data_IF_162651208987
#
_entry.id   IF_162651208987
#
_cell.length_a   1.000
_cell.length_b   1.000
_cell.length_c   1.000
_cell.angle_alpha   90.00
_cell.angle_beta   90.00
_cell.angle_gamma   90.00
#
_symmetry.space_group_name_H-M   'P 1'
#
loop_
_entity.id
_entity.type
_entity.pdbx_description
1 polymer ?
#
# COMPACT_ATOMS: atom_id res chain seq x y z
N UNK A 1 29.52 38.09 -41.22
CA UNK A 1 28.85 39.05 -40.72
C UNK A 1 29.56 39.67 -39.42
N UNK A 2 30.36 40.64 -39.25
CA UNK A 2 30.58 41.42 -37.78
C UNK A 2 29.40 41.69 -37.20
N UNK A 3 30.25 41.72 -35.86
CA UNK A 3 29.96 42.88 -34.52
C UNK A 3 29.15 42.24 -33.13
N UNK A 4 29.84 43.10 -32.24
CA UNK A 4 30.60 44.04 -31.66
C UNK A 4 30.20 44.25 -29.90
N UNK A 5 31.22 44.01 -29.66
CA UNK A 5 31.28 44.74 -28.17
C UNK A 5 30.25 45.93 -27.64
N UNK A 6 30.01 46.08 -26.18
CA UNK A 6 30.02 47.17 -25.61
C UNK A 6 30.12 46.49 -24.16
N UNK A 7 30.75 46.15 -23.40
CA UNK A 7 30.94 47.94 -22.20
C UNK A 7 30.31 48.47 -20.94
N UNK A 8 30.86 48.19 -20.07
CA UNK A 8 31.05 48.91 -18.73
C UNK A 8 30.95 50.06 -18.57
N UNK A 9 29.95 50.29 -17.48
CA UNK A 9 30.08 51.49 -16.69
C UNK A 9 30.15 51.17 -15.18
N UNK A 10 31.07 51.41 -14.20
CA UNK A 10 30.92 51.37 -12.77
C UNK A 10 31.10 53.07 -12.60
N UNK A 11 29.88 53.34 -11.42
CA UNK A 11 30.11 54.87 -11.24
C UNK A 11 30.27 55.06 -9.61
N UNK A 12 31.41 54.86 -9.16
CA UNK A 12 31.67 55.49 -7.91
C UNK A 12 31.18 56.83 -7.32
N UNK A 13 30.24 56.81 -6.33
CA UNK A 13 30.29 58.31 -5.77
C UNK A 13 30.50 58.04 -4.34
N UNK A 14 30.89 58.91 -3.66
CA UNK A 14 31.61 59.07 -2.53
C UNK A 14 31.13 59.61 -1.07
N UNK A 15 31.68 59.31 0.05
CA UNK A 15 32.01 60.23 0.87
C UNK A 15 30.93 60.31 2.33
N UNK A 16 31.26 60.60 3.31
CA UNK A 16 30.70 61.18 4.39
C UNK A 16 29.34 60.73 4.86
N UNK A 17 29.56 60.05 6.03
CA UNK A 17 28.86 60.92 7.76
C UNK A 17 29.18 59.89 8.34
N UNK A 18 30.54 60.27 9.01
CA UNK A 18 31.07 60.09 10.66
C UNK A 18 29.63 60.86 11.80
N UNK A 19 29.94 60.31 12.81
CA UNK A 19 29.61 60.57 13.80
C UNK A 19 27.72 61.01 14.56
N UNK A 20 27.84 60.04 15.29
CA UNK A 20 26.73 60.17 16.87
C UNK A 20 25.47 59.31 16.12
N UNK A 21 25.22 57.87 16.98
CA UNK A 21 24.56 57.49 17.20
C UNK A 21 24.58 55.86 17.80
N UNK A 22 25.45 56.16 18.88
CA UNK A 22 25.27 54.86 19.78
C UNK A 22 24.23 54.18 20.80
N UNK A 23 23.49 55.31 20.96
CA UNK A 23 21.80 55.22 22.12
C UNK A 23 20.95 54.50 21.29
N UNK A 24 20.71 54.94 19.96
CA UNK A 24 19.41 54.44 19.32
C UNK A 24 19.39 53.12 19.17
N UNK A 25 20.71 52.92 18.32
CA UNK A 25 20.54 51.15 17.85
C UNK A 25 20.58 49.92 19.29
N UNK A 26 21.11 50.35 20.64
CA UNK A 26 20.41 49.67 21.51
C UNK A 26 19.61 49.73 22.14
N UNK A 27 18.65 50.78 22.09
CA UNK A 27 17.35 50.68 22.38
C UNK A 27 15.44 49.78 20.99
N UNK A 28 16.71 50.03 19.92
CA UNK A 28 16.03 49.48 18.89
C UNK A 28 16.13 47.80 18.81
N UNK A 29 17.26 47.35 19.53
CA UNK A 29 17.80 46.56 20.44
C UNK A 29 17.38 45.43 20.80
N UNK A 30 17.17 46.26 21.79
CA UNK A 30 16.54 45.61 22.83
C UNK A 30 14.30 45.92 22.78
N UNK A 31 14.05 46.51 21.73
CA UNK A 31 12.39 46.03 21.29
C UNK A 31 12.58 45.26 20.56
N UNK A 32 13.77 44.24 19.93
CA UNK A 32 13.59 43.21 19.40
C UNK A 32 13.18 41.76 20.02
N UNK A 33 13.87 42.36 20.97
CA UNK A 33 14.00 41.21 22.19
C UNK A 33 12.93 40.97 22.59
N UNK A 34 11.87 41.75 22.81
CA UNK A 34 10.93 41.45 23.61
C UNK A 34 9.58 41.25 23.08
N UNK A 35 9.15 41.06 21.19
CA UNK A 35 8.59 40.82 20.54
C UNK A 35 8.85 39.70 19.78
N UNK A 36 9.86 38.99 20.24
CA UNK A 36 10.55 37.75 19.34
C UNK A 36 10.38 36.70 19.85
N UNK A 37 9.39 36.25 20.80
CA UNK A 37 8.80 35.18 21.61
C UNK A 37 7.33 34.81 21.10
N UNK A 38 7.06 33.19 20.82
CA UNK A 38 6.10 32.71 20.96
C UNK A 38 5.12 32.69 20.09
N UNK A 39 4.88 33.15 18.53
CA UNK A 39 3.09 32.57 17.90
C UNK A 39 3.91 32.66 16.71
N UNK A 40 5.19 31.84 16.28
CA UNK A 40 5.78 32.13 14.69
C UNK A 40 5.82 30.53 14.02
N UNK A 41 5.53 29.47 14.51
CA UNK A 41 5.36 28.32 14.06
C UNK A 41 4.55 27.88 13.37
N UNK A 42 3.41 28.35 13.34
CA UNK A 42 1.55 27.80 12.97
C UNK A 42 1.18 28.26 11.43
N UNK A 43 1.97 29.47 11.26
CA UNK A 43 1.66 30.05 10.25
C UNK A 43 2.44 29.73 8.89
N UNK A 44 3.19 29.43 9.15
CA UNK A 44 4.29 28.41 8.21
C UNK A 44 3.08 27.08 7.37
N UNK A 45 2.35 27.78 6.16
CA UNK A 45 1.62 26.53 5.48
C UNK A 45 2.91 25.27 5.00
N UNK A 46 3.56 25.00 5.60
CA UNK A 46 4.51 24.31 4.70
C UNK A 46 3.95 23.09 4.77
N UNK A 47 4.11 22.27 3.93
CA UNK A 47 3.62 21.03 3.89
C UNK A 47 3.79 20.10 5.68
N UNK A 48 3.18 19.05 5.88
CA UNK A 48 3.72 18.17 7.01
C UNK A 48 3.43 18.80 8.34
N UNK A 49 2.95 19.56 8.69
CA UNK A 49 2.56 20.56 9.46
C UNK A 49 1.04 20.02 10.05
N UNK A 50 1.04 19.48 11.53
CA UNK A 50 -0.80 19.48 11.69
C UNK A 50 -1.33 20.49 12.25
N UNK A 51 -1.90 21.30 11.06
CA UNK A 51 -2.74 22.27 11.17
C UNK A 51 -3.77 22.50 12.32
N UNK A 52 -4.74 20.97 12.68
CA UNK A 52 -5.15 21.49 13.75
C UNK A 52 -4.81 21.70 15.06
N UNK A 53 -3.17 21.60 15.43
CA UNK A 53 -2.81 22.18 16.44
C UNK A 53 -3.47 23.94 16.67
N UNK A 54 -3.36 24.74 15.50
CA UNK A 54 -3.11 26.28 15.62
C UNK A 54 -4.86 26.52 14.34
N UNK A 55 -5.55 26.04 14.23
CA UNK A 55 -6.36 25.86 13.27
C UNK A 55 -8.07 25.24 13.61
N UNK A 56 -8.76 25.85 13.48
CA UNK A 56 -10.32 25.06 13.71
C UNK A 56 -10.53 24.52 12.51
N UNK A 57 -9.43 23.32 12.20
CA UNK A 57 -10.11 22.78 11.29
C UNK A 57 -10.84 20.98 11.81
N UNK A 58 -11.85 20.50 11.58
CA UNK A 58 -12.71 18.94 11.15
C UNK A 58 -11.19 18.04 10.67
N UNK A 59 -10.70 18.25 9.56
CA UNK A 59 -10.07 17.44 8.83
C UNK A 59 -8.94 18.23 8.14
N UNK A 60 -7.78 18.12 8.78
CA UNK A 60 -6.77 18.92 7.70
C UNK A 60 -5.46 18.11 7.23
N UNK A 61 -4.52 18.40 6.64
CA UNK A 61 -3.51 17.17 6.01
C UNK A 61 -2.97 17.55 5.11
N UNK A 62 -1.64 17.18 4.71
CA UNK A 62 -0.70 17.00 3.59
C UNK A 62 -0.56 16.01 2.76
N UNK A 63 -0.72 16.43 1.18
CA UNK A 63 -0.50 15.30 0.09
C UNK A 63 0.55 15.68 0.00
N UNK A 64 1.58 14.22 -0.73
CA UNK A 64 2.79 13.95 -0.90
C UNK A 64 2.93 13.09 -2.57
N UNK A 65 3.94 13.73 -3.28
CA UNK A 65 4.50 12.72 -4.25
C UNK A 65 4.59 11.49 -4.21
N UNK A 66 6.07 11.53 -2.68
CA UNK A 66 6.48 10.11 -2.65
C UNK A 66 6.61 9.63 -0.59
N UNK A 67 6.72 8.44 -0.53
CA UNK A 67 6.81 7.62 0.71
C UNK A 67 6.97 8.98 2.01
N UNK A 68 8.17 9.25 1.83
CA UNK A 68 9.20 9.45 2.72
C UNK A 68 8.67 11.05 3.05
N UNK A 69 7.60 11.87 2.57
CA UNK A 69 6.30 13.20 3.21
C UNK A 69 7.39 14.63 1.86
N UNK A 70 8.62 14.20 1.28
CA UNK A 70 9.48 15.37 1.06
C UNK A 70 8.72 16.14 -0.14
N UNK A 71 8.11 15.44 -0.89
CA UNK A 71 7.76 16.26 -2.26
C UNK A 71 6.10 16.38 -2.01
N UNK A 72 5.31 17.32 -1.99
CA UNK A 72 4.26 17.89 -1.78
C UNK A 72 3.28 17.69 -2.83
N UNK A 73 2.25 17.16 -2.71
CA UNK A 73 1.71 17.09 -4.03
C UNK A 73 0.37 18.28 -4.36
N UNK A 74 0.76 19.17 -5.01
CA UNK A 74 -0.40 19.98 -5.51
C UNK A 74 -1.46 19.65 -6.34
N UNK A 75 -2.86 19.99 -6.49
CA UNK A 75 -3.92 19.57 -7.38
C UNK A 75 -4.45 18.26 -7.03
N UNK A 76 -4.36 17.55 -6.01
CA UNK A 76 -4.66 16.47 -6.03
C UNK A 76 -6.41 16.28 -5.23
N UNK A 77 -6.93 15.84 -5.92
CA UNK A 77 -8.34 15.50 -5.54
C UNK A 77 -8.86 14.16 -4.22
N UNK A 78 -9.28 15.34 -3.74
CA UNK A 78 -9.60 14.77 -2.04
C UNK A 78 -11.20 14.62 -1.92
N UNK A 79 -11.16 13.27 -1.65
CA UNK A 79 -13.00 12.94 -0.91
C UNK A 79 -12.77 12.47 0.30
N UNK A 80 -13.79 12.68 1.36
CA UNK A 80 -13.11 12.70 2.80
C UNK A 80 -15.17 12.06 2.95
N UNK A 81 -14.87 11.21 3.13
CA UNK A 81 -16.35 10.28 3.47
C UNK A 81 -16.60 9.75 4.80
N UNK A 82 -17.40 10.14 5.51
CA UNK A 82 -17.75 10.61 7.10
C UNK A 82 -18.65 9.32 7.51
N UNK A 83 -18.73 8.75 8.75
CA UNK A 83 -19.48 8.13 9.33
C UNK A 83 -20.70 7.71 9.20
N UNK A 84 -21.71 8.97 8.98
CA UNK A 84 -22.76 9.16 8.40
C UNK A 84 -23.37 8.95 6.77
N UNK A 85 -21.93 8.98 6.21
CA UNK A 85 -22.14 9.09 4.86
C UNK A 85 -22.24 10.34 3.95
N UNK A 86 -21.89 11.23 5.07
CA UNK A 86 -21.59 12.67 4.28
C UNK A 86 -20.34 12.74 3.46
N UNK A 87 -20.19 13.46 2.42
CA UNK A 87 -18.87 13.40 1.62
C UNK A 87 -18.82 14.98 1.43
N UNK A 88 -17.27 14.91 1.45
CA UNK A 88 -16.93 16.38 0.92
C UNK A 88 -15.59 16.47 -0.44
N UNK A 89 -15.68 17.29 -0.60
CA UNK A 89 -14.66 17.48 -1.94
C UNK A 89 -13.81 18.45 -1.56
N UNK A 90 -12.55 18.61 -1.77
CA UNK A 90 -11.79 19.57 -2.07
C UNK A 90 -10.55 19.22 -2.92
N UNK A 91 -9.64 19.86 -3.14
CA UNK A 91 -8.01 19.48 -3.71
C UNK A 91 -6.80 20.50 -2.61
N UNK A 92 -5.76 19.82 -3.20
CA UNK A 92 -4.56 20.25 -2.58
C UNK A 92 -3.94 21.19 -3.07
N UNK A 93 -3.41 22.39 -2.24
CA UNK A 93 -3.05 23.48 -2.56
C UNK A 93 -1.42 23.60 -3.31
N UNK A 94 -0.95 24.77 -3.49
CA UNK A 94 0.05 24.25 -4.15
C UNK A 94 1.66 24.25 -2.71
N UNK A 95 1.02 23.98 -1.55
CA UNK A 95 2.12 22.91 -0.97
C UNK A 95 1.57 21.67 -0.43
N UNK A 96 0.49 21.20 -1.55
CA UNK A 96 -0.02 19.87 -0.98
C UNK A 96 -1.29 20.03 0.22
N UNK A 97 -1.52 20.99 0.88
CA UNK A 97 -2.08 20.66 2.10
C UNK A 97 -3.65 21.02 1.74
N UNK A 98 -4.49 20.25 2.10
CA UNK A 98 -5.70 20.31 2.69
C UNK A 98 -6.80 20.59 3.57
N UNK A 99 -7.90 20.65 4.41
CA UNK A 99 -8.26 20.71 5.09
C UNK A 99 -10.30 21.82 4.98
N UNK A 100 -11.00 21.11 5.94
CA UNK A 100 -12.27 21.56 5.92
C UNK A 100 -12.44 22.08 7.32
N UNK A 101 -13.48 23.21 7.38
CA UNK A 101 -14.55 23.80 8.62
C UNK A 101 -15.59 22.91 8.89
N UNK A 102 -16.11 21.89 7.40
CA UNK A 102 -17.36 21.63 7.85
C UNK A 102 -17.48 20.21 8.46
N UNK A 103 -18.19 20.03 9.26
CA UNK A 103 -18.43 19.12 10.68
C UNK A 103 -18.19 17.62 9.79
N UNK A 104 -17.50 16.80 10.05
CA UNK A 104 -16.86 15.51 9.67
C UNK A 104 -16.95 14.44 10.69
N UNK A 105 -18.38 13.87 10.59
CA UNK A 105 -18.14 12.29 11.53
C UNK A 105 -17.39 11.15 11.79
N UNK A 106 -16.33 11.24 12.66
CA UNK A 106 -15.38 10.17 12.67
C UNK A 106 -16.26 9.06 12.99
N UNK A 107 -16.00 7.58 12.65
CA UNK A 107 -14.60 7.73 11.72
C UNK A 107 -14.75 7.79 10.49
N UNK A 108 -14.24 8.59 10.09
CA UNK A 108 -14.09 8.86 7.93
C UNK A 108 -13.22 8.31 7.40
N UNK A 109 -12.89 8.38 6.18
CA UNK A 109 -12.08 7.58 5.09
C UNK A 109 -11.75 8.74 4.09
N UNK A 110 -10.43 8.96 3.73
CA UNK A 110 -9.86 9.61 2.83
C UNK A 110 -9.83 9.07 1.34
N UNK A 111 -9.74 8.97 0.63
CA UNK A 111 -9.47 9.02 -1.01
C UNK A 111 -9.09 10.59 -1.85
N UNK A 112 -7.86 9.85 -2.45
CA UNK A 112 -7.09 11.09 -2.99
C UNK A 112 -7.15 10.98 -4.28
N UNK A 113 -7.49 11.27 -5.31
CA UNK A 113 -7.30 10.72 -6.81
C UNK A 113 -6.53 11.81 -7.24
N UNK A 114 -5.07 11.36 -8.28
CA UNK A 114 -4.45 12.66 -9.09
C UNK A 114 -3.90 11.95 -10.34
N UNK A 115 -3.43 12.58 -11.44
CA UNK A 115 -4.05 11.67 -12.51
C UNK A 115 -4.20 10.14 -12.68
N UNK A 116 -5.62 10.16 -12.66
CA UNK A 116 -6.28 9.03 -12.53
C UNK A 116 -5.59 7.86 -12.01
N UNK A 117 -5.04 8.07 -10.88
CA UNK A 117 -4.36 7.13 -9.53
C UNK A 117 -5.25 7.40 -8.71
N UNK A 118 -5.80 6.06 -7.75
CA UNK A 118 -6.44 6.38 -6.43
C UNK A 118 -5.97 5.98 -5.58
N UNK A 119 -5.73 6.29 -4.78
CA UNK A 119 -5.11 5.75 -3.26
C UNK A 119 -6.37 6.31 -2.26
N UNK A 120 -7.11 5.04 -1.37
CA UNK A 120 -7.89 4.99 -0.29
C UNK A 120 -7.29 4.67 0.86
N UNK A 121 -7.29 5.59 1.64
CA UNK A 121 -6.51 5.47 3.66
C UNK A 121 -7.23 3.98 3.74
N UNK A 122 -6.44 3.16 4.04
CA UNK A 122 -6.73 1.49 4.13
C UNK A 122 -7.41 1.57 5.74
N UNK A 123 -7.56 2.79 6.90
CA UNK A 123 -8.16 2.28 8.38
C UNK A 123 -9.01 3.64 8.37
N UNK A 124 -10.15 3.60 8.90
CA UNK A 124 -10.55 4.92 8.89
C UNK A 124 -10.10 5.60 10.03
N UNK A 125 -10.42 7.30 9.68
CA UNK A 125 -9.79 7.88 11.03
C UNK A 125 -10.40 8.32 11.92
N UNK A 126 -10.17 8.15 12.90
CA UNK A 126 -11.09 8.95 14.09
C UNK A 126 -10.20 9.89 14.71
N UNK A 127 -9.30 10.89 14.31
CA UNK A 127 -9.02 12.44 14.43
C UNK A 127 -8.44 12.68 13.41
N UNK A 128 -8.97 14.62 13.30
CA UNK A 128 -8.47 15.34 12.54
C UNK A 128 -7.59 15.74 11.63
N UNK A 129 -6.44 15.81 12.33
CA UNK A 129 -5.05 15.64 12.48
C UNK A 129 -4.42 15.10 11.60
N UNK A 130 -4.26 14.77 10.03
CA UNK A 130 -3.65 13.67 9.34
C UNK A 130 -2.46 13.78 9.64
N UNK A 131 -1.50 14.95 9.62
CA UNK A 131 -0.05 15.20 10.04
C UNK A 131 0.08 15.15 11.27
N UNK A 132 -0.51 14.80 12.13
CA UNK A 132 0.00 14.61 13.76
C UNK A 132 -0.16 12.93 13.53
N UNK A 133 -0.32 11.85 12.59
CA UNK A 133 -0.37 10.27 12.77
C UNK A 133 0.59 9.93 11.39
N UNK A 134 0.84 10.97 10.63
CA UNK A 134 0.99 10.83 9.14
C UNK A 134 1.99 11.64 8.52
N UNK A 135 3.11 11.26 9.65
CA UNK A 135 4.66 12.38 9.21
C UNK A 135 5.55 11.28 9.15
N UNK A 136 6.66 11.70 8.41
CA UNK A 136 8.02 11.03 7.78
C UNK A 136 8.84 10.06 9.47
N UNK A 137 8.48 8.72 9.88
CA UNK A 137 9.09 8.05 10.50
C UNK A 137 8.18 7.52 11.79
N UNK A 138 6.56 8.34 11.79
CA UNK A 138 5.44 7.99 12.93
C UNK A 138 5.84 6.41 13.09
N UNK A 139 5.20 6.02 13.98
CA UNK A 139 5.38 4.64 14.56
C UNK A 139 3.63 4.47 14.39
N UNK A 140 2.76 5.55 14.51
CA UNK A 140 1.62 5.68 14.60
C UNK A 140 0.70 5.49 13.50
N UNK A 141 1.11 5.42 12.08
CA UNK A 141 0.61 5.39 11.01
C UNK A 141 1.85 4.88 10.05
N UNK A 142 1.32 4.61 8.63
CA UNK A 142 2.39 3.75 7.91
C UNK A 142 3.13 4.77 6.52
N UNK A 143 3.67 5.98 7.74
CA UNK A 143 3.86 7.03 6.89
C UNK A 143 3.13 8.64 6.05
N UNK A 144 2.68 8.92 5.54
CA UNK A 144 3.04 10.42 4.73
C UNK A 144 1.60 9.51 4.07
N UNK A 145 1.01 10.98 3.67
CA UNK A 145 -0.29 10.38 2.86
C UNK A 145 0.34 10.46 1.13
N UNK A 146 0.57 9.78 0.31
CA UNK A 146 1.42 10.01 -1.23
C UNK A 146 0.51 9.19 -1.80
N UNK A 147 0.86 9.81 -3.10
CA UNK A 147 0.25 8.94 -4.60
C UNK A 147 1.46 9.05 -5.22
N UNK A 148 2.34 7.58 -5.49
CA UNK A 148 3.28 7.71 -6.03
C UNK A 148 3.25 7.97 -8.03
N UNK A 149 4.18 8.82 -8.61
CA UNK A 149 3.74 9.55 -9.84
C UNK A 149 4.11 7.93 -10.44
N UNK A 150 5.50 7.17 -9.75
CA UNK A 150 6.11 6.30 -10.41
C UNK A 150 5.34 4.85 -10.99
N UNK A 151 5.50 4.71 -12.70
CA UNK A 151 4.77 3.76 -12.55
C UNK A 151 5.53 2.31 -12.99
N UNK A 152 5.27 1.37 -11.84
CA UNK A 152 5.80 0.15 -11.90
C UNK A 152 5.53 -1.05 -12.95
N UNK A 153 6.59 -1.75 -12.69
CA UNK A 153 6.14 -3.30 -13.39
C UNK A 153 5.50 -3.83 -12.69
N UNK A 154 4.60 -4.67 -13.24
CA UNK A 154 3.73 -5.47 -12.74
C UNK A 154 4.41 -6.61 -13.77
N UNK A 155 5.22 -7.35 -12.59
CA UNK A 155 5.43 -8.84 -12.72
C UNK A 155 4.70 -10.06 -12.49
N UNK A 156 4.59 -10.90 -13.18
CA UNK A 156 4.12 -12.15 -12.46
C UNK A 156 4.69 -13.53 -13.62
N UNK A 157 3.60 -14.65 -13.10
CA UNK A 157 3.65 -16.34 -13.69
C UNK A 157 2.34 -16.28 -13.96
N UNK A 158 2.07 -17.02 -14.75
CA UNK A 158 0.55 -17.82 -15.62
C UNK A 158 1.14 -19.37 -15.17
N UNK A 159 0.74 -20.22 -14.46
CA UNK A 159 1.00 -21.30 -13.88
C UNK A 159 -0.11 -22.63 -13.88
N UNK A 160 -0.01 -23.95 -14.77
CA UNK A 160 -1.12 -25.04 -14.83
C UNK A 160 -1.44 -25.33 -13.55
N UNK A 161 -2.57 -24.65 -13.05
CA UNK A 161 -3.37 -25.71 -11.85
C UNK A 161 -3.50 -27.17 -11.94
N UNK A 162 -3.01 -28.10 -10.99
CA UNK A 162 -2.81 -29.45 -10.77
C UNK A 162 -4.20 -29.84 -10.24
N UNK A 163 -5.04 -30.33 -10.90
CA UNK A 163 -6.60 -30.44 -10.49
C UNK A 163 -6.50 -31.72 -9.38
N UNK A 164 -7.27 -31.10 -8.19
CA UNK A 164 -7.75 -31.49 -6.74
C UNK A 164 -6.38 -31.53 -5.85
N UNK A 165 -5.44 -30.63 -6.54
CA UNK A 165 -5.04 -29.51 -4.78
C UNK A 165 -5.27 -28.27 -4.90
N UNK A 166 -6.80 -27.78 -3.94
CA UNK A 166 -6.91 -26.52 -3.74
C UNK A 166 -5.71 -26.02 -2.81
N UNK A 167 -5.12 -24.70 -3.41
CA UNK A 167 -4.27 -24.37 -3.16
C UNK A 167 -4.42 -23.45 -1.71
N UNK A 168 -3.45 -23.58 -0.50
CA UNK A 168 -3.58 -22.49 0.71
C UNK A 168 -2.85 -21.79 0.76
N UNK A 169 -3.31 -20.43 0.54
CA UNK A 169 -1.93 -19.31 0.99
C UNK A 169 -2.94 -18.62 2.10
N UNK A 170 -1.60 -17.51 2.52
CA UNK A 170 -1.88 -16.88 3.48
C UNK A 170 -2.49 -15.70 3.98
N UNK A 171 -2.45 -14.81 2.52
CA UNK A 171 -3.11 -13.91 2.79
C UNK A 171 -4.90 -14.16 1.82
N UNK A 172 -4.82 -15.27 0.91
CA UNK A 172 -6.39 -15.87 0.65
C UNK A 172 -7.11 -16.11 1.82
N UNK A 173 -6.41 -17.48 2.43
CA UNK A 173 -6.95 -18.51 3.07
C UNK A 173 -7.23 -18.10 4.57
N UNK A 174 -6.01 -17.69 4.81
CA UNK A 174 -5.52 -18.25 6.15
C UNK A 174 -5.59 -16.70 7.20
N UNK A 175 -5.42 -15.87 6.21
CA UNK A 175 -5.34 -14.30 7.20
C UNK A 175 -7.03 -13.77 7.11
N UNK A 176 -7.56 -13.67 6.74
CA UNK A 176 -9.41 -13.76 6.98
C UNK A 176 -9.81 -14.48 8.02
N UNK A 177 -9.38 -15.62 7.77
CA UNK A 177 -9.97 -16.54 9.42
C UNK A 177 -9.16 -16.05 10.52
N UNK A 178 -8.07 -15.77 10.70
CA UNK A 178 -7.41 -15.28 11.96
C UNK A 178 -7.79 -13.67 12.07
N UNK A 179 -7.82 -12.88 11.15
CA UNK A 179 -8.33 -11.61 11.19
C UNK A 179 -9.83 -11.53 11.82
N UNK A 180 -10.27 -12.57 11.77
CA UNK A 180 -12.02 -12.44 12.14
C UNK A 180 -12.23 -13.64 13.56
N UNK A 181 -11.20 -14.32 14.15
CA UNK A 181 -11.41 -15.22 14.62
C UNK A 181 -10.02 -14.28 16.21
N UNK A 182 -9.07 -14.06 15.62
CA UNK A 182 -8.03 -14.21 16.78
C UNK A 182 -7.48 -12.78 16.82
N UNK A 183 -7.34 -11.90 15.87
CA UNK A 183 -6.66 -10.81 16.27
C UNK A 183 -7.17 -9.62 16.74
N UNK A 184 -8.70 -9.53 17.21
CA UNK A 184 -9.25 -9.06 18.51
C UNK A 184 -8.28 -8.86 19.46
N UNK A 185 -7.99 -9.98 20.43
CA UNK A 185 -6.99 -10.21 21.04
C UNK A 185 -5.57 -10.62 20.82
N UNK A 186 -5.06 -10.43 19.90
CA UNK A 186 -3.94 -11.12 19.10
C UNK A 186 -3.61 -10.17 18.16
N UNK A 187 -3.50 -8.75 18.53
CA UNK A 187 -2.91 -7.59 18.12
C UNK A 187 -1.98 -7.19 18.70
N UNK A 188 -1.09 -6.22 18.71
CA UNK A 188 0.12 -5.51 19.33
C UNK A 188 -0.42 -4.33 20.27
N UNK A 189 -1.45 -4.22 20.44
CA UNK A 189 -2.53 -3.68 21.72
C UNK A 189 -3.48 -4.62 21.96
N UNK A 190 -3.95 -5.61 21.45
CA UNK A 190 -4.84 -6.29 22.29
C UNK A 190 -4.17 -6.73 23.48
N UNK A 191 -5.49 -8.14 24.42
CA UNK A 191 -5.22 -8.21 25.75
C UNK A 191 -3.90 -10.13 26.17
N UNK A 192 -3.92 -10.20 24.53
CA UNK A 192 -3.15 -11.24 23.77
C UNK A 192 -1.57 -11.20 23.24
N UNK A 193 -1.65 -9.43 22.99
CA UNK A 193 -0.01 -8.50 22.44
C UNK A 193 1.15 -9.77 22.24
N UNK A 194 1.29 -10.56 23.65
CA UNK A 194 2.61 -11.40 23.44
C UNK A 194 2.59 -12.69 22.48
N UNK A 195 1.73 -12.70 21.67
CA UNK A 195 1.62 -13.45 20.56
C UNK A 195 0.40 -12.73 19.60
N UNK A 196 1.27 -11.78 18.49
CA UNK A 196 -0.05 -11.21 17.48
C UNK A 196 0.03 -12.31 16.64
N UNK A 197 -1.01 -11.89 15.73
CA UNK A 197 -1.02 -13.15 14.97
C UNK A 197 -1.76 -11.99 13.51
N UNK A 198 -1.47 -10.74 13.17
CA UNK A 198 -2.38 -9.84 12.49
C UNK A 198 -1.10 -9.76 11.00
N UNK A 199 -0.08 -10.24 11.15
CA UNK A 199 0.67 -10.25 10.21
C UNK A 199 1.47 -11.65 10.03
N UNK A 200 1.66 -11.80 8.31
CA UNK A 200 2.62 -13.02 7.87
C UNK A 200 3.50 -13.47 8.97
N UNK A 201 4.67 -12.77 9.10
CA UNK A 201 5.54 -12.88 9.91
C UNK A 201 5.43 -13.54 11.50
N UNK A 202 4.08 -12.64 12.22
CA UNK A 202 4.10 -12.74 13.26
C UNK A 202 2.94 -14.26 13.50
N UNK A 203 2.45 -14.63 12.68
CA UNK A 203 1.46 -15.77 12.44
C UNK A 203 2.10 -16.42 12.08
N UNK A 204 3.06 -16.74 11.26
CA UNK A 204 4.72 -17.99 11.36
C UNK A 204 5.69 -17.80 12.53
N UNK A 205 5.39 -17.22 13.60
CA UNK A 205 6.75 -17.09 14.70
C UNK A 205 6.74 -18.73 15.17
N UNK A 206 7.78 -18.71 15.29
CA UNK A 206 8.65 -20.43 15.71
C UNK A 206 8.08 -20.24 17.19
N UNK A 207 7.50 -19.25 17.74
CA UNK A 207 6.79 -19.95 18.72
C UNK A 207 5.83 -20.17 19.09
N UNK A 208 4.90 -19.99 17.74
CA UNK A 208 3.73 -20.31 17.79
C UNK A 208 3.47 -21.99 16.88
N UNK A 209 4.07 -21.65 15.61
CA UNK A 209 4.85 -22.61 14.38
C UNK A 209 5.69 -23.29 14.05
N UNK A 210 5.38 -24.54 13.99
CA UNK A 210 7.03 -25.12 13.33
C UNK A 210 6.43 -25.37 11.35
N UNK A 211 6.57 -24.92 10.52
CA UNK A 211 6.36 -25.02 9.19
C UNK A 211 6.59 -26.54 9.15
N UNK A 212 5.56 -27.66 8.65
CA UNK A 212 5.13 -29.06 7.96
C UNK A 212 5.53 -30.06 9.68
N UNK A 213 4.99 -29.21 10.98
CA UNK A 213 4.53 -29.87 11.85
C UNK A 213 3.21 -30.05 12.35
N UNK A 214 2.75 -31.31 12.79
CA UNK A 214 1.74 -31.43 12.97
C UNK A 214 1.44 -30.93 14.63
N UNK A 215 2.95 -30.90 15.32
CA UNK A 215 2.66 -30.36 16.31
C UNK A 215 3.04 -28.87 16.79
N UNK A 216 2.84 -28.03 16.02
CA UNK A 216 2.70 -26.94 15.70
C UNK A 216 1.29 -26.61 17.21
N UNK A 217 1.97 -25.70 18.11
CA UNK A 217 1.79 -24.99 18.97
C UNK A 217 -0.04 -24.53 18.81
N UNK A 218 -0.27 -23.53 17.92
CA UNK A 218 -1.01 -23.12 16.87
C UNK A 218 -2.23 -24.29 16.72
N UNK A 219 -1.54 -25.55 15.47
CA UNK A 219 -2.49 -26.22 15.54
C UNK A 219 -2.96 -27.25 17.09
N UNK A 220 -2.46 -27.29 17.84
CA UNK A 220 -2.54 -28.02 19.27
C UNK A 220 -3.42 -27.10 20.33
N UNK A 221 -3.27 -25.74 20.10
CA UNK A 221 -4.18 -24.28 20.74
C UNK A 221 -5.91 -24.76 19.79
N UNK A 222 -6.06 -24.71 18.63
CA UNK A 222 -7.37 -25.11 17.60
C UNK A 222 -7.56 -26.34 17.76
N UNK A 223 -7.17 -27.23 17.53
CA UNK A 223 -7.36 -28.48 17.64
C UNK A 223 -8.72 -28.89 19.39
N UNK A 224 -9.97 -28.82 18.38
CA UNK A 224 -10.66 -29.70 19.29
C UNK A 224 -11.28 -30.99 20.51
N UNK A 225 -10.20 -31.66 19.90
CA UNK A 225 -9.52 -33.06 20.56
C UNK A 225 -8.81 -32.67 21.54
N UNK A 226 -7.54 -31.65 21.17
CA UNK A 226 -6.53 -31.22 22.25
C UNK A 226 -6.73 -30.99 23.34
N UNK A 227 -6.12 -31.96 24.11
CA UNK A 227 -6.06 -31.42 25.90
C UNK A 227 -5.39 -29.68 26.25
N UNK A 228 -4.91 -29.29 24.99
CA UNK A 228 -4.71 -28.07 25.07
C UNK A 228 -5.08 -26.99 24.24
N UNK A 229 -6.68 -27.72 23.90
CA UNK A 229 -7.07 -26.93 22.55
C UNK A 229 -7.85 -25.91 23.00
N UNK A 230 -7.12 -24.58 24.01
CA UNK A 230 -8.14 -23.38 24.10
C UNK A 230 -8.62 -22.39 23.80
N UNK A 231 -8.21 -22.21 22.60
CA UNK A 231 -8.76 -21.70 21.04
C UNK A 231 -9.91 -21.96 20.63
N UNK A 232 -10.17 -23.17 20.51
CA UNK A 232 -11.12 -24.16 19.61
C UNK A 232 -12.82 -23.57 19.78
N UNK A 233 -12.82 -22.61 21.53
CA UNK A 233 -14.37 -22.06 21.55
C UNK A 233 -14.16 -21.02 20.83
N UNK A 234 -12.93 -20.03 20.46
CA UNK A 234 -13.08 -18.93 19.70
C UNK A 234 -12.99 -19.59 17.94
N UNK A 235 -12.11 -20.55 17.36
CA UNK A 235 -12.18 -20.96 16.07
C UNK A 235 -13.76 -21.13 15.95
N UNK A 236 -14.23 -22.52 16.54
CA UNK A 236 -15.78 -23.39 16.19
C UNK A 236 -16.02 -23.32 15.08
N UNK A 237 -15.27 -23.69 14.10
CA UNK A 237 -14.96 -23.91 12.67
C UNK A 237 -14.30 -25.27 12.27
N UNK A 238 -14.79 -26.12 11.88
CA UNK A 238 -13.87 -28.08 11.65
C UNK A 238 -13.05 -27.45 9.88
N UNK A 239 -14.21 -26.83 9.33
CA UNK A 239 -13.45 -26.32 8.08
C UNK A 239 -12.05 -25.38 7.85
N UNK A 240 -12.33 -24.46 8.89
CA UNK A 240 -11.48 -23.39 9.03
C UNK A 240 -10.37 -23.93 9.64
N UNK A 241 -10.33 -24.77 10.89
CA UNK A 241 -9.12 -25.37 11.50
C UNK A 241 -8.62 -26.18 10.48
N UNK A 242 -9.43 -27.31 9.71
CA UNK A 242 -8.81 -27.95 8.70
C UNK A 242 -7.70 -27.00 7.27
N UNK A 243 -8.26 -25.90 7.60
CA UNK A 243 -7.43 -25.28 6.07
C UNK A 243 -5.97 -24.51 7.03
N UNK A 244 -6.46 -24.28 8.23
CA UNK A 244 -5.05 -23.83 8.92
C UNK A 244 -4.12 -25.16 9.13
N UNK A 245 -4.59 -26.37 9.10
CA UNK A 245 -3.71 -27.16 9.80
C UNK A 245 -2.76 -27.55 8.30
N UNK A 246 -3.71 -27.68 7.34
CA UNK A 246 -3.49 -28.08 5.91
C UNK A 246 -2.41 -26.78 5.33
N UNK A 247 -2.61 -25.94 6.02
CA UNK A 247 -1.68 -24.87 5.50
C UNK A 247 -0.13 -24.95 6.24
N UNK A 248 -0.64 -25.29 7.76
CA UNK A 248 0.45 -25.42 7.86
C UNK A 248 1.73 -26.95 8.18
N UNK A 249 1.07 -27.34 7.84
CA UNK A 249 1.13 -29.22 7.97
C UNK A 249 1.28 -29.35 6.13
N UNK A 250 1.15 -29.24 5.12
CA UNK A 250 0.74 -29.66 4.12
C UNK A 250 1.80 -28.66 2.81
N UNK A 251 1.46 -27.10 3.60
CA UNK A 251 2.20 -26.31 3.04
C UNK A 251 3.17 -25.30 3.17
N UNK A 252 3.63 -25.85 4.71
CA UNK A 252 4.74 -25.70 5.31
C UNK A 252 4.55 -24.01 5.71
N UNK A 253 3.21 -23.48 6.11
CA UNK A 253 3.39 -22.33 6.53
C UNK A 253 3.53 -20.91 5.28
N UNK A 254 3.90 -21.53 4.21
CA UNK A 254 4.22 -20.54 2.93
C UNK A 254 3.39 -19.23 2.93
N UNK A 255 3.91 -18.37 3.04
CA UNK A 255 2.86 -17.03 2.42
C UNK A 255 2.35 -17.51 1.41
N UNK A 256 3.04 -17.35 0.22
CA UNK A 256 2.19 -18.18 -1.00
C UNK A 256 2.89 -19.28 -1.56
N UNK A 257 1.99 -20.19 -1.61
CA UNK A 257 2.51 -22.23 -1.43
C UNK A 257 3.02 -21.79 -2.79
N UNK A 258 4.34 -22.55 -2.66
CA UNK A 258 4.71 -23.62 -4.08
C UNK A 258 3.90 -24.35 -4.41
N UNK A 259 2.88 -24.23 -5.43
CA UNK A 259 2.44 -25.63 -5.53
C UNK A 259 3.37 -26.49 -5.52
N UNK A 260 2.88 -28.31 -5.69
CA UNK A 260 2.86 -28.89 -6.95
C UNK A 260 2.20 -28.56 -8.40
N UNK A 261 3.17 -27.28 -8.91
CA UNK A 261 2.93 -26.54 -9.88
C UNK A 261 2.67 -27.29 -11.01
N UNK A 262 1.21 -27.51 -11.81
CA UNK A 262 1.64 -27.53 -13.18
C UNK A 262 3.15 -26.29 -14.14
N UNK A 263 3.37 -27.02 -15.31
CA UNK A 263 4.03 -26.84 -15.93
C UNK A 263 3.60 -24.70 -16.09
N UNK A 264 4.48 -24.43 -16.66
CA UNK A 264 4.83 -22.79 -16.73
C UNK A 264 3.33 -22.62 -17.91
N UNK A 265 2.43 -21.81 -18.04
CA UNK A 265 1.62 -21.88 -19.40
C UNK A 265 2.23 -20.58 -20.34
N UNK A 266 2.98 -21.20 -21.28
CA UNK A 266 3.68 -19.66 -22.21
C UNK A 266 1.94 -19.38 -23.08
N UNK A 267 2.23 -18.64 -23.71
CA UNK A 267 1.60 -17.87 -24.53
C UNK A 267 0.25 -17.34 -24.03
N UNK A 268 -0.42 -17.50 -22.49
CA UNK A 268 -1.10 -16.72 -21.61
C UNK A 268 -1.41 -15.52 -22.22
N UNK A 269 -2.57 -15.23 -23.09
CA UNK A 269 -2.86 -13.96 -23.09
C UNK A 269 -3.33 -13.02 -21.53
N UNK A 270 -3.06 -11.60 -21.03
CA UNK A 270 -3.23 -10.94 -20.12
C UNK A 270 -3.60 -9.79 -19.69
N UNK A 271 -4.76 -9.56 -19.70
CA UNK A 271 -5.09 -8.04 -19.77
C UNK A 271 -5.82 -7.86 -18.59
N UNK A 272 -5.54 -5.91 -18.63
CA UNK A 272 -5.60 -6.05 -17.47
C UNK A 272 -6.57 -4.46 -17.95
N UNK A 273 -7.68 -4.31 -17.09
CA UNK A 273 -9.00 -3.74 -17.20
C UNK A 273 -9.27 -3.22 -16.09
N UNK A 274 -9.72 -1.72 -16.36
CA UNK A 274 -10.75 -0.67 -15.49
C UNK A 274 -12.16 -0.65 -15.82
N UNK A 275 -13.27 -0.92 -15.10
CA UNK A 275 -14.70 -1.20 -15.44
C UNK A 275 -14.59 -2.07 -16.77
N UNK A 276 -14.80 -1.53 -17.91
CA UNK A 276 -15.15 -1.87 -18.81
C UNK A 276 -14.28 -1.84 -20.11
N UNK A 277 -12.99 -1.30 -19.77
CA UNK A 277 -11.92 -0.51 -20.72
C UNK A 277 -10.70 -1.31 -20.61
N UNK A 278 -9.93 -1.83 -21.16
CA UNK A 278 -8.59 -2.34 -21.67
C UNK A 278 -7.63 -1.03 -21.59
N UNK A 279 -7.19 -1.87 -20.26
CA UNK A 279 -5.76 -0.42 -19.79
C UNK A 279 -4.61 -1.23 -20.60
N UNK A 280 -4.07 -2.39 -20.18
CA UNK A 280 -2.91 -3.24 -21.14
C UNK A 280 -3.14 -4.72 -21.57
N UNK A 281 -2.43 -4.92 -22.50
CA UNK A 281 -2.42 -6.76 -22.92
C UNK A 281 -0.93 -6.90 -22.99
N UNK A 282 -0.62 -8.25 -22.52
CA UNK A 282 0.39 -8.77 -22.93
C UNK A 282 0.63 -10.42 -22.70
N UNK A 283 1.10 -10.92 -22.94
CA UNK A 283 1.42 -12.69 -23.36
C UNK A 283 2.71 -13.00 -22.54
N UNK A 284 2.43 -14.05 -21.80
CA UNK A 284 3.32 -14.72 -20.81
C UNK A 284 4.32 -15.56 -21.85
N UNK A 285 5.68 -15.45 -21.73
CA UNK A 285 6.60 -16.09 -22.58
C UNK A 285 6.31 -17.27 -22.10
N UNK A 286 7.97 -18.71 -22.54
CA UNK A 286 8.56 -19.80 -23.05
C UNK A 286 7.64 -19.85 -21.74
N UNK A 287 8.74 -19.70 -20.14
CA UNK A 287 8.66 -19.76 -18.70
C UNK A 287 7.50 -19.71 -17.82
N UNK A 288 6.06 -19.13 -18.78
CA UNK A 288 4.89 -18.50 -18.04
C UNK A 288 5.01 -17.10 -17.56
N UNK A 289 6.16 -16.63 -17.61
CA UNK A 289 6.45 -14.74 -16.70
C UNK A 289 5.71 -14.19 -18.06
N UNK A 290 5.47 -13.32 -17.32
CA UNK A 290 4.83 -11.76 -18.08
C UNK A 290 5.30 -10.47 -17.25
N UNK A 291 5.35 -9.38 -17.90
CA UNK A 291 5.29 -8.16 -17.18
C UNK A 291 5.08 -6.68 -17.85
N UNK A 292 4.20 -6.56 -17.56
CA UNK A 292 3.54 -5.18 -17.95
C UNK A 292 4.11 -3.54 -17.27
N UNK A 293 4.84 -3.54 -18.29
CA UNK A 293 5.55 -1.84 -17.73
C UNK A 293 4.50 -0.71 -17.40
N UNK A 294 5.14 -0.28 -16.41
CA UNK A 294 4.36 1.19 -16.59
C UNK A 294 2.86 1.43 -16.24
N UNK A 295 2.33 0.01 -15.17
CA UNK A 295 0.93 0.18 -14.47
C UNK A 295 1.22 0.80 -13.31
N UNK A 296 0.09 1.56 -14.14
CA UNK A 296 -0.31 3.03 -12.60
C UNK A 296 -1.39 2.36 -11.89
N UNK A 297 -0.74 2.80 -10.53
CA UNK A 297 -1.44 2.48 -9.16
C UNK A 297 -3.09 2.14 -9.71
N UNK A 298 -4.16 1.18 -8.87
CA UNK A 298 -5.54 1.26 -8.75
C UNK A 298 -6.02 -0.04 -8.96
N UNK A 299 -7.00 -0.68 -8.55
CA UNK A 299 -8.09 -1.74 -9.02
C UNK A 299 -8.33 -1.80 -10.54
N UNK A 300 -7.78 -3.56 -10.74
CA UNK A 300 -8.41 -3.44 -11.79
C UNK A 300 -8.50 -5.09 -11.80
N UNK A 301 -9.65 -5.23 -13.00
CA UNK A 301 -9.93 -6.45 -13.73
C UNK A 301 -8.44 -7.47 -14.06
N UNK A 302 -7.79 -8.18 -13.94
CA UNK A 302 -7.23 -9.24 -14.72
C UNK A 302 -8.01 -10.06 -15.49
N UNK A 303 -8.08 -10.42 -16.85
CA UNK A 303 -7.96 -11.64 -17.49
C UNK A 303 -7.10 -12.38 -17.79
N UNK A 304 -8.00 -13.75 -18.02
CA UNK A 304 -6.12 -14.11 -18.94
C UNK A 304 -6.51 -15.57 -19.34
N UNK A 305 -6.42 -15.60 -20.70
CA UNK A 305 -6.79 -16.36 -21.73
C UNK A 305 -5.81 -17.12 -21.87
N UNK A 306 -6.02 -18.81 -22.02
CA UNK A 306 -5.43 -19.65 -22.88
C UNK A 306 -5.80 -20.31 -23.51
N UNK A 307 -5.42 -20.85 -24.89
CA UNK A 307 -5.98 -22.09 -25.68
C UNK A 307 -5.91 -23.19 -24.80
N UNK A 308 -7.49 -23.68 -24.79
CA UNK A 308 -6.98 -24.99 -23.65
C UNK A 308 -7.13 -25.20 -22.43
N UNK A 309 -7.38 -23.91 -21.62
CA UNK A 309 -7.44 -23.55 -20.16
C UNK A 309 -9.08 -22.86 -19.94
N UNK A 310 -9.24 -22.79 -19.31
CA UNK A 310 -10.29 -21.94 -18.62
C UNK A 310 -9.97 -20.60 -18.22
N UNK A 311 -10.95 -19.87 -18.53
CA UNK A 311 -10.54 -18.16 -18.40
C UNK A 311 -10.36 -18.18 -17.19
N UNK A 312 -9.61 -17.40 -16.47
CA UNK A 312 -9.64 -17.00 -14.73
C UNK A 312 -9.75 -15.09 -14.96
N UNK A 313 -10.54 -14.91 -14.06
CA UNK A 313 -10.81 -13.44 -13.85
C UNK A 313 -11.26 -13.10 -12.46
N UNK A 314 -9.67 -12.18 -12.19
CA UNK A 314 -9.28 -12.02 -10.77
C UNK A 314 -9.35 -10.41 -10.81
N UNK A 315 -9.57 -9.88 -9.24
CA UNK A 315 -9.44 -8.79 -8.69
C UNK A 315 -7.88 -8.04 -8.56
N UNK A 316 -7.61 -7.62 -9.37
CA UNK A 316 -5.99 -6.96 -8.59
C UNK A 316 -6.25 -5.82 -8.34
N UNK A 317 -5.41 -5.36 -7.38
CA UNK A 317 -4.62 -4.06 -6.64
C UNK A 317 -3.56 -3.46 -7.44
N UNK A 318 -3.20 -3.14 -7.74
CA UNK A 318 -1.43 -2.39 -8.21
C UNK A 318 -1.19 -1.64 -7.45
N UNK A 319 -0.44 -1.63 -5.97
CA UNK A 319 -0.37 -1.17 -4.98
C UNK A 319 1.34 -0.54 -5.43
N UNK A 320 1.73 0.91 -5.81
CA UNK A 320 2.93 1.08 -5.98
C UNK A 320 3.71 1.21 -5.12
N UNK A 321 3.82 0.88 -3.78
CA UNK A 321 4.42 1.11 -2.58
C UNK A 321 5.29 -0.08 -2.45
N UNK A 322 4.12 -1.30 -2.72
CA UNK A 322 4.47 -2.87 -2.45
C UNK A 322 4.11 -3.60 -3.90
N UNK A 323 4.98 -3.53 -4.97
CA UNK A 323 5.24 -3.86 -5.91
C UNK A 323 4.59 -5.78 -5.81
N UNK A 324 3.32 -6.21 -6.09
CA UNK A 324 3.79 -7.95 -5.53
C UNK A 324 3.55 -8.11 -7.32
N UNK A 325 4.13 -9.44 -7.18
CA UNK A 325 4.29 -10.28 -8.77
C UNK A 325 3.18 -11.32 -8.05
N UNK A 326 2.91 -10.89 -9.16
CA UNK A 326 1.22 -11.76 -9.89
C UNK A 326 1.03 -13.13 -10.17
N UNK A 327 0.90 -14.02 -9.21
CA UNK A 327 1.06 -15.31 -9.83
C UNK A 327 -0.18 -15.85 -10.49
N UNK A 328 -1.13 -16.29 -11.53
CA UNK A 328 -2.30 -16.93 -11.78
C UNK A 328 -2.37 -18.31 -12.31
N UNK A 329 -3.25 -18.75 -11.78
CA UNK A 329 -3.53 -20.25 -12.13
C UNK A 329 -4.26 -20.78 -12.84
N UNK A 330 -4.18 -21.25 -13.50
CA UNK A 330 -5.14 -21.77 -14.73
C UNK A 330 -5.13 -23.21 -15.02
N UNK A 331 -6.64 -23.15 -14.47
CA UNK A 331 -7.34 -24.74 -14.93
C UNK A 331 -7.04 -25.13 -16.05
N UNK A 332 -6.99 -26.28 -16.37
CA UNK A 332 -6.85 -27.29 -18.12
C UNK A 332 -7.85 -27.71 -18.52
N UNK A 333 -8.50 -27.40 -19.29
CA UNK A 333 -10.40 -28.02 -20.15
C UNK A 333 -9.92 -29.70 -20.08
N UNK A 334 -10.69 -30.48 -19.23
CA UNK A 334 -10.75 -31.74 -19.52
C UNK A 334 -10.66 -32.09 -21.16
N UNK A 335 -9.87 -33.30 -21.89
CA UNK A 335 -9.69 -33.83 -22.96
C UNK A 335 -8.68 -32.86 -23.78
N UNK A 336 -8.41 -31.68 -23.45
CA UNK A 336 -6.89 -31.15 -24.42
C UNK A 336 -5.43 -32.13 -23.80
N UNK A 337 -5.51 -33.25 -23.77
CA UNK A 337 -4.15 -33.89 -24.28
C UNK A 337 -3.64 -32.66 -25.37
N UNK A 338 -2.47 -32.12 -25.47
CA UNK A 338 -1.61 -31.55 -25.93
C UNK A 338 -1.37 -33.14 -27.02
N UNK A 339 -1.80 -33.14 -28.60
CA UNK A 339 -0.83 -34.64 -29.43
C UNK A 339 -0.07 -33.67 -29.21
N UNK A 340 1.16 -34.13 -28.16
CA UNK A 340 2.96 -34.02 -28.93
C UNK A 340 2.65 -35.13 -30.19
N UNK A 341 2.82 -34.10 -31.57
CA UNK A 341 3.41 -34.06 -32.46
C UNK A 341 4.75 -34.64 -31.88
N UNK A 342 4.92 -36.16 -32.46
CA UNK A 342 6.31 -36.54 -32.23
C UNK A 342 6.96 -35.60 -33.15
N UNK A 343 8.26 -35.02 -32.49
CA UNK A 343 9.22 -34.16 -33.68
C UNK A 343 9.87 -35.74 -34.27
N UNK A 344 9.41 -36.43 -34.83
CA UNK A 344 10.43 -37.46 -35.33
C UNK A 344 11.23 -36.45 -36.23
N UNK A 345 12.53 -36.67 -35.59
CA UNK A 345 14.18 -36.03 -36.43
C UNK A 345 14.34 -36.88 -37.61
N UNK A 346 13.92 -36.68 -38.77
CA UNK A 346 14.39 -36.68 -40.15
C UNK A 346 15.75 -35.91 -39.93
N UNK A 347 16.88 -37.24 -39.79
CA UNK A 347 17.89 -37.02 -39.80
C UNK A 347 18.34 -37.43 -41.60
N UNK A 348 18.49 -36.64 -42.53
CA UNK A 348 19.00 -36.60 -43.96
C UNK A 348 20.26 -35.84 -43.73
#
# INVERSE_FOLDING_TARGET
MKNSRRDAKATKVSALLCFRFPFLLTLLLLLAFFLGEGIGECHNSYAGYDCLSCHWFSVAGTIYQDKDGRSPLPGADIKIEDANGYVSYMWSNEYGNFGTNDYITSPYTITVTYNNREVIMRNRSGYGGCNACHVQGSAYAAGAIFINEQDHYLKGSVIESVEGTQDISYERDIKPILAQKCTMCHNTSGMRNSSPMATYAEATSSSLLTPGSVDSLLIQKLDSSSKAGTMWPYLNDEAQFKTIKDWIVSYNAMEKAALNSGGPVPLAKITLSKGKVKQYEVQSNRKGTFAIPKVKAGLYKVTVLQKDYYTDIEDFRMDPNNPVDLTIYLKKRAGSSVKKKALVNANF
#
